data_IF_198719174742
#
_entry.id   IF_198719174742
#
_cell.length_a   1.000
_cell.length_b   1.000
_cell.length_c   1.000
_cell.angle_alpha   90.00
_cell.angle_beta   90.00
_cell.angle_gamma   90.00
#
_symmetry.space_group_name_H-M   'P 1'
#
loop_
_entity.id
_entity.type
_entity.pdbx_description
1 polymer ?
#
# COMPACT_ATOMS: atom_id res chain seq x y z
N UNK A 1 -0.50 -0.53 -13.91
CA UNK A 1 -0.76 -0.43 -12.53
C UNK A 1 -0.40 -1.44 -11.31
N UNK A 2 -0.55 -0.82 -10.03
CA UNK A 2 0.13 -1.34 -8.66
C UNK A 2 -0.71 -1.88 -8.39
N UNK A 3 -0.44 -2.99 -7.33
CA UNK A 3 -0.75 -3.84 -6.68
C UNK A 3 -1.59 -3.33 -5.24
N UNK A 4 -2.43 -3.71 -5.17
CA UNK A 4 -3.40 -2.89 -3.78
C UNK A 4 -3.88 -4.61 -3.06
N UNK A 5 -2.85 -4.05 -2.26
CA UNK A 5 -2.82 -5.24 -0.68
C UNK A 5 -3.18 -4.79 0.53
N UNK A 6 -3.77 -5.57 1.58
CA UNK A 6 -4.52 -4.90 2.55
C UNK A 6 -4.67 -3.31 2.39
N UNK A 7 -4.56 -2.67 3.09
CA UNK A 7 -5.06 -0.80 3.12
C UNK A 7 -3.56 -0.86 2.16
N UNK A 8 -4.06 0.06 1.18
CA UNK A 8 -2.90 0.70 0.32
C UNK A 8 -3.15 2.35 0.50
N UNK A 9 -1.76 3.23 -0.01
CA UNK A 9 -1.94 4.34 0.12
C UNK A 9 -1.42 5.05 -1.60
N UNK A 10 -1.97 5.09 -2.34
CA UNK A 10 -2.00 5.36 -3.70
C UNK A 10 -1.37 6.82 -4.22
N UNK A 11 -0.86 6.95 -4.72
CA UNK A 11 -0.06 8.66 -5.03
C UNK A 11 0.18 8.88 -5.92
N UNK A 12 -0.10 9.53 -7.22
CA UNK A 12 -0.21 10.46 -7.97
C UNK A 12 1.97 10.60 -8.59
N UNK A 13 2.53 9.84 -9.17
CA UNK A 13 3.82 10.16 -9.39
C UNK A 13 4.22 11.52 -9.72
N UNK A 14 3.42 12.39 -10.57
CA UNK A 14 3.28 13.76 -11.20
C UNK A 14 3.38 14.79 -10.13
N UNK A 15 1.88 14.45 -8.78
CA UNK A 15 2.23 15.28 -7.92
C UNK A 15 3.40 14.81 -6.86
N UNK A 16 3.80 13.65 -6.70
CA UNK A 16 4.86 13.07 -5.99
C UNK A 16 6.35 13.80 -6.18
N UNK A 17 7.21 14.05 -7.68
CA UNK A 17 7.83 14.56 -8.43
C UNK A 17 8.02 16.07 -8.14
N UNK A 18 6.87 16.30 -8.54
CA UNK A 18 6.99 18.17 -8.37
C UNK A 18 6.90 18.47 -6.92
N UNK A 19 6.46 17.57 -5.66
CA UNK A 19 6.54 17.89 -4.54
C UNK A 19 8.21 18.06 -3.62
N UNK A 20 8.67 16.59 -4.36
CA UNK A 20 10.03 16.40 -4.15
C UNK A 20 11.26 16.58 -4.88
N UNK A 21 10.42 17.46 -5.74
CA UNK A 21 11.63 18.39 -6.91
C UNK A 21 12.20 17.12 -7.63
N UNK A 22 11.68 16.03 -7.92
CA UNK A 22 12.45 14.78 -9.05
C UNK A 22 13.23 13.94 -7.49
N UNK A 23 13.54 13.93 -6.60
CA UNK A 23 13.93 13.64 -5.24
C UNK A 23 13.07 12.33 -5.15
N UNK A 24 13.32 10.97 -5.56
CA UNK A 24 12.45 9.93 -5.38
C UNK A 24 13.38 9.52 -4.20
N UNK A 25 14.77 9.65 -3.97
CA UNK A 25 15.38 8.79 -3.34
C UNK A 25 15.16 9.12 -1.17
N UNK A 26 14.97 10.85 -1.84
CA UNK A 26 14.02 11.94 -0.32
C UNK A 26 13.37 11.07 -0.08
N UNK A 27 12.38 10.51 -1.01
CA UNK A 27 10.73 9.96 -0.84
C UNK A 27 10.93 8.67 -0.26
N UNK A 28 11.41 8.02 -0.61
CA UNK A 28 11.80 6.26 -0.44
C UNK A 28 12.51 6.36 0.67
N UNK A 29 13.11 7.08 1.47
CA UNK A 29 13.70 7.33 2.89
C UNK A 29 12.43 7.64 3.77
N UNK A 30 11.84 8.22 3.43
CA UNK A 30 10.28 8.49 4.72
C UNK A 30 8.93 7.20 4.21
N UNK A 31 9.50 5.85 3.54
CA UNK A 31 8.78 5.41 3.07
C UNK A 31 8.92 4.19 4.92
N UNK A 32 8.03 3.96 4.97
CA UNK A 32 8.11 3.15 6.58
C UNK A 32 7.74 1.61 6.57
N UNK A 33 8.05 1.04 5.49
CA UNK A 33 8.26 -0.31 5.01
C UNK A 33 9.04 -0.43 3.61
N UNK A 34 9.04 -2.04 3.78
CA UNK A 34 9.03 -2.34 2.29
C UNK A 34 8.35 -2.68 1.12
N UNK A 35 6.94 -2.10 1.74
CA UNK A 35 5.89 -2.42 0.75
C UNK A 35 5.88 -1.36 -0.97
N UNK A 36 6.68 -0.57 -0.63
CA UNK A 36 6.79 0.68 -2.02
C UNK A 36 6.78 -0.06 -3.64
N UNK A 37 5.72 0.27 -4.23
CA UNK A 37 6.04 -0.53 -5.80
C UNK A 37 5.81 1.16 -6.39
N UNK A 38 5.97 0.90 -7.77
CA UNK A 38 5.34 2.57 -8.40
C UNK A 38 5.57 1.61 -10.24
N UNK A 39 4.15 2.15 -10.84
CA UNK A 39 4.82 1.60 -12.55
C UNK A 39 4.97 3.00 -13.38
N UNK A 40 5.38 3.60 -12.40
CA UNK A 40 6.00 5.29 -12.87
C UNK A 40 5.04 6.23 -13.18
N UNK A 41 3.17 5.57 -13.57
CA UNK A 41 2.11 6.90 -13.40
C UNK A 41 1.60 7.08 -11.50
N UNK A 42 1.91 5.67 -11.20
CA UNK A 42 1.29 5.57 -9.59
C UNK A 42 2.04 5.04 -8.95
N UNK A 43 2.16 5.68 -7.28
CA UNK A 43 3.20 5.16 -6.46
C UNK A 43 2.10 4.25 -5.65
N UNK A 44 2.71 3.81 -4.55
CA UNK A 44 1.56 2.64 -3.97
C UNK A 44 2.37 1.92 -2.65
N UNK A 45 2.33 2.49 -1.12
CA UNK A 45 2.92 1.90 -0.03
C UNK A 45 1.21 1.26 0.71
N UNK A 46 1.97 0.29 1.07
CA UNK A 46 1.25 -1.00 1.49
C UNK A 46 0.81 -0.93 3.37
N UNK A 47 -0.05 -0.43 4.06
CA UNK A 47 -0.26 -1.05 4.96
C UNK A 47 -1.33 -1.54 5.82
N UNK A 48 -1.21 -2.28 6.90
CA UNK A 48 -2.33 -3.22 7.73
C UNK A 48 -3.34 -2.57 8.32
N UNK A 49 -3.31 -1.61 9.27
CA UNK A 49 -4.27 -0.94 9.61
C UNK A 49 -4.68 0.87 9.10
N UNK A 50 -5.29 1.32 9.30
CA UNK A 50 -6.02 2.28 9.07
C UNK A 50 -5.30 3.60 10.02
N UNK A 51 -4.82 3.17 11.11
CA UNK A 51 -4.13 4.28 12.27
C UNK A 51 -2.76 4.65 11.69
N UNK A 52 -2.13 3.15 10.90
CA UNK A 52 -0.48 3.71 9.96
C UNK A 52 -0.82 4.24 8.46
N UNK A 53 -1.76 4.22 8.42
CA UNK A 53 -1.77 5.01 6.77
C UNK A 53 -2.06 6.46 7.38
N UNK A 54 -3.05 7.11 8.34
CA UNK A 54 -3.66 8.27 8.77
C UNK A 54 -2.54 8.76 8.80
N UNK A 55 -1.72 8.41 10.05
CA UNK A 55 0.28 8.74 10.18
C UNK A 55 0.66 8.89 8.58
N UNK A 56 1.34 8.23 8.56
CA UNK A 56 1.59 8.77 7.03
C UNK A 56 1.46 9.21 6.12
N UNK A 57 -0.23 9.71 5.95
CA UNK A 57 -0.86 10.48 5.31
C UNK A 57 -0.68 11.63 5.87
N UNK A 58 -1.23 12.04 7.15
CA UNK A 58 -0.93 13.15 8.01
C UNK A 58 0.14 13.50 8.34
N UNK A 59 1.60 12.85 8.80
CA UNK A 59 2.87 12.81 9.12
C UNK A 59 3.86 13.14 8.22
N UNK A 60 3.87 12.73 6.87
CA UNK A 60 4.72 12.40 6.23
C UNK A 60 4.41 13.26 4.60
N UNK A 61 3.03 12.70 4.37
CA UNK A 61 2.67 13.03 2.56
C UNK A 61 2.03 14.92 2.97
N UNK A 62 1.62 14.81 3.94
CA UNK A 62 0.57 15.85 3.73
C UNK A 62 1.40 17.39 3.92
N UNK A 63 2.38 17.03 4.96
CA UNK A 63 3.26 18.32 5.93
C UNK A 63 4.20 18.63 4.12
N UNK A 64 4.27 17.46 3.27
CA UNK A 64 5.37 17.86 2.29
C UNK A 64 4.57 19.16 1.58
N UNK A 65 3.35 18.54 0.98
CA UNK A 65 2.32 19.69 0.53
C UNK A 65 1.95 18.51 -0.87
N UNK A 66 1.89 17.59 -0.49
CA UNK A 66 0.06 16.77 -1.10
C UNK A 66 -0.77 17.15 -0.35
N UNK A 67 -1.95 17.00 -1.26
CA UNK A 67 -3.09 17.00 -1.17
C UNK A 67 -4.00 15.59 -0.90
N UNK A 68 -4.36 15.36 0.73
CA UNK A 68 -5.22 14.00 0.41
C UNK A 68 -6.93 14.60 -0.06
N UNK A 69 -7.09 14.88 0.36
CA UNK A 69 -8.87 15.43 0.14
C UNK A 69 -9.18 17.20 -0.25
N UNK A 70 -10.16 17.12 -1.12
CA UNK A 70 -10.10 18.71 -1.58
C UNK A 70 -11.99 18.50 -1.65
N UNK A 71 -12.99 18.90 -0.71
CA UNK A 71 -14.17 18.69 -0.90
C UNK A 71 -15.27 17.32 -1.50
N UNK A 72 -14.25 16.23 -0.29
CA UNK A 72 -14.44 15.23 0.23
C UNK A 72 -13.81 14.29 -1.37
N UNK A 73 -13.26 15.11 -2.55
CA UNK A 73 -12.43 14.29 -3.35
C UNK A 73 -10.94 14.19 -3.18
N UNK A 74 -10.53 12.74 -3.62
CA UNK A 74 -8.69 12.58 -3.66
C UNK A 74 -8.04 13.02 -4.67
N UNK A 75 -7.27 14.16 -4.09
CA UNK A 75 -6.58 15.04 -5.20
C UNK A 75 -4.78 14.38 -5.79
N UNK A 76 -4.17 14.46 -4.72
CA UNK A 76 -2.70 13.66 -4.99
C UNK A 76 -2.97 12.12 -4.63
N UNK A 77 -3.62 12.06 -3.31
CA UNK A 77 -3.19 10.64 -2.29
C UNK A 77 -5.14 10.12 -2.77
N UNK A 78 -5.31 8.76 -2.94
CA UNK A 78 -6.36 8.21 -2.54
C UNK A 78 -5.79 6.74 -1.35
N UNK A 79 -6.66 6.44 -0.89
CA UNK A 79 -6.94 5.52 0.05
C UNK A 79 -7.63 4.05 -0.45
N UNK A 80 -6.78 3.23 -1.00
CA UNK A 80 -7.39 1.96 -1.20
C UNK A 80 -7.86 0.21 -0.28
N UNK A 81 -8.77 0.08 -0.20
CA UNK A 81 -8.55 -1.27 0.44
C UNK A 81 -8.84 -2.19 -0.77
N UNK A 82 -8.12 -3.67 -0.63
CA UNK A 82 -7.98 -4.21 -1.46
C UNK A 82 -9.20 -5.63 -1.82
N UNK A 83 -10.23 -5.17 -0.58
CA UNK A 83 -11.23 -5.36 -0.70
C UNK A 83 -12.68 -4.55 -1.12
N UNK A 84 -12.97 -3.14 -0.25
CA UNK A 84 -13.79 -2.85 -0.47
C UNK A 84 -13.47 -1.49 -1.53
N UNK A 85 -11.87 -1.73 -2.24
CA UNK A 85 -11.64 -0.66 -3.27
C UNK A 85 -11.34 0.73 -3.08
N UNK A 86 -12.08 1.84 -3.75
CA UNK A 86 -11.79 3.25 -3.77
C UNK A 86 -12.32 3.66 -2.58
N UNK A 87 -11.88 4.09 -1.18
CA UNK A 87 -12.39 4.77 -0.07
C UNK A 87 -12.98 5.82 -0.02
N UNK A 88 -12.70 6.78 -1.30
CA UNK A 88 -13.20 8.19 -1.38
C UNK A 88 -13.49 8.59 -3.21
N UNK A 89 -13.88 8.89 -3.29
CA UNK A 89 -14.13 9.46 -4.49
C UNK A 89 -13.25 10.30 -5.12
N UNK A 90 -12.45 9.40 -6.14
CA UNK A 90 -11.74 9.46 -7.34
C UNK A 90 -11.86 9.29 -8.78
N UNK A 91 -11.78 9.96 -9.47
CA UNK A 91 -11.81 10.02 -10.67
C UNK A 91 -10.30 10.14 -11.44
N UNK A 92 -9.42 9.61 -11.14
CA UNK A 92 -8.21 9.60 -11.73
C UNK A 92 -7.68 8.03 -12.08
N UNK A 93 -7.84 7.45 -10.93
CA UNK A 93 -7.54 5.78 -10.52
C UNK A 93 -8.69 4.71 -10.80
N UNK A 94 -8.43 3.75 -11.52
CA UNK A 94 -9.35 2.65 -11.73
C UNK A 94 -9.18 1.52 -11.30
N UNK A 95 -9.88 1.01 -10.16
CA UNK A 95 -9.64 -0.08 -9.51
C UNK A 95 -10.19 -1.66 -9.90
N UNK A 96 -9.73 -2.45 -10.21
CA UNK A 96 -9.78 -3.70 -10.83
C UNK A 96 -9.15 -4.87 -9.94
N UNK A 97 -10.16 -6.26 -9.87
CA UNK A 97 -8.99 -7.47 -9.89
C UNK A 97 -8.48 -8.15 -10.96
N UNK A 98 -7.19 -8.16 -11.31
CA UNK A 98 -6.31 -8.81 -12.72
C UNK A 98 -6.33 -10.22 -12.19
N UNK A 99 -5.61 -11.03 -12.67
CA UNK A 99 -4.98 -12.42 -12.75
C UNK A 99 -3.80 -12.08 -12.88
N UNK A 100 -2.89 -12.82 -11.81
CA UNK A 100 -1.50 -12.81 -11.54
C UNK A 100 -0.78 -13.60 -13.03
N UNK A 101 -1.52 -15.18 -13.26
CA UNK A 101 -1.33 -15.86 -14.65
C UNK A 101 -2.12 -15.99 -15.17
N UNK A 102 -2.10 -15.48 -16.39
CA UNK A 102 -3.44 -15.75 -17.36
C UNK A 102 -3.26 -17.10 -18.21
N UNK A 103 -2.52 -17.62 -17.49
CA UNK A 103 -1.59 -19.01 -18.73
C UNK A 103 -2.07 -20.28 -17.98
N UNK A 104 -2.45 -19.79 -16.44
CA UNK A 104 -2.90 -20.98 -15.50
C UNK A 104 -4.04 -21.44 -15.35
N UNK A 105 -4.54 -22.61 -15.27
CA UNK A 105 -6.08 -23.16 -15.24
C UNK A 105 -6.68 -22.90 -13.78
N UNK A 106 -5.94 -22.59 -12.59
CA UNK A 106 -6.32 -21.52 -11.95
C UNK A 106 -6.00 -20.01 -11.16
N UNK A 107 -7.24 -19.82 -11.10
CA UNK A 107 -7.01 -18.41 -10.96
C UNK A 107 -6.63 -17.83 -9.92
N UNK A 108 -5.32 -16.79 -9.78
CA UNK A 108 -4.94 -16.14 -9.29
C UNK A 108 -4.96 -14.39 -8.70
N UNK A 109 -6.68 -13.82 -8.31
CA UNK A 109 -7.06 -12.62 -8.89
C UNK A 109 -6.36 -11.95 -7.48
N UNK A 110 -5.51 -10.85 -7.73
CA UNK A 110 -5.22 -9.67 -7.11
C UNK A 110 -5.87 -8.93 -7.82
N UNK A 111 -5.89 -7.91 -6.36
CA UNK A 111 -6.44 -6.16 -6.36
C UNK A 111 -5.35 -5.27 -6.98
N UNK A 112 -5.73 -4.16 -7.65
CA UNK A 112 -4.66 -3.49 -8.64
C UNK A 112 -5.43 -2.40 -8.96
N UNK A 113 -4.60 -0.97 -8.83
CA UNK A 113 -5.27 0.32 -9.22
C UNK A 113 -4.49 0.58 -10.40
N UNK A 114 -4.36 1.25 -11.30
CA UNK A 114 -4.23 2.13 -12.40
C UNK A 114 -4.68 3.44 -12.65
N UNK A 115 -3.88 4.54 -13.08
CA UNK A 115 -4.18 5.87 -13.62
C UNK A 115 -5.36 5.86 -14.86
N UNK A 116 -6.46 6.17 -14.68
CA UNK A 116 -7.50 6.37 -16.14
C UNK A 116 -6.69 7.01 -17.16
N UNK A 117 -6.93 6.35 -18.19
CA UNK A 117 -6.46 6.13 -19.12
C UNK A 117 -4.83 6.64 -19.17
N UNK A 118 -4.09 5.32 -18.28
CA UNK A 118 -2.93 5.27 -18.19
C UNK A 118 -2.42 4.02 -19.33
N UNK A 119 -1.17 3.78 -19.88
CA UNK A 119 -0.52 3.19 -20.31
C UNK A 119 -0.03 1.63 -19.80
N UNK A 120 0.04 1.92 -18.91
CA UNK A 120 0.83 0.74 -18.00
C UNK A 120 0.05 -0.40 -17.80
N UNK A 121 0.23 -1.26 -18.44
CA UNK A 121 -1.19 -2.70 -18.59
C UNK A 121 -0.03 -3.95 -17.58
N UNK A 122 1.19 -4.17 -17.08
CA UNK A 122 1.61 -4.48 -16.54
C UNK A 122 1.39 -4.25 -14.90
N UNK A 123 1.23 -5.66 -14.36
CA UNK A 123 0.75 -5.41 -12.54
C UNK A 123 2.18 -5.47 -11.88
N UNK A 124 2.48 -3.88 -11.32
CA UNK A 124 4.16 -3.65 -10.34
C UNK A 124 3.34 -4.27 -9.20
N UNK A 125 4.61 -5.10 -8.18
CA UNK A 125 4.42 -5.33 -7.31
C UNK A 125 5.48 -5.01 -6.50
N UNK A 126 5.46 -4.71 -4.66
CA UNK A 126 6.67 -4.67 -4.01
C UNK A 126 7.96 -5.65 -4.52
N UNK A 127 9.15 -5.40 -4.21
CA UNK A 127 10.60 -6.04 -4.40
C UNK A 127 9.96 -7.18 -3.45
N UNK A 128 10.15 -8.07 -3.94
CA UNK A 128 10.30 -9.70 -3.59
C UNK A 128 9.07 -10.17 -3.07
N UNK A 129 7.92 -9.46 -3.68
CA UNK A 129 6.50 -9.50 -3.29
C UNK A 129 6.80 -11.59 -4.20
N UNK A 130 5.26 -12.36 -3.65
CA UNK A 130 5.42 -13.49 -4.59
C UNK A 130 4.11 -14.14 -3.92
N UNK A 131 3.19 -14.85 -5.09
CA UNK A 131 1.80 -14.74 -4.54
C UNK A 131 1.65 -16.02 -3.90
N UNK A 132 2.11 -16.56 -3.39
CA UNK A 132 1.69 -17.67 -2.57
C UNK A 132 2.14 -17.34 -1.23
N UNK A 133 3.06 -15.78 -1.10
CA UNK A 133 2.74 -15.64 0.42
C UNK A 133 2.09 -14.07 0.68
N UNK A 134 1.29 -14.21 -0.31
CA UNK A 134 0.27 -12.98 -0.35
C UNK A 134 -0.28 -12.70 0.25
N UNK A 135 -1.20 -11.72 1.18
CA UNK A 135 -2.28 -11.47 1.45
C UNK A 135 -3.17 -12.32 0.27
N UNK A 136 -3.58 -11.76 -1.17
CA UNK A 136 -4.28 -12.05 -1.79
C UNK A 136 -4.47 -13.81 -1.86
N UNK A 137 -3.19 -14.81 -1.94
CA UNK A 137 -3.36 -16.15 -1.73
C UNK A 137 -4.14 -16.41 -0.31
N UNK A 138 -4.00 -16.06 0.58
CA UNK A 138 -4.31 -15.93 1.91
C UNK A 138 -5.70 -15.91 2.29
N UNK A 139 -6.22 -15.02 1.30
CA UNK A 139 -7.59 -14.25 1.88
C UNK A 139 -8.46 -14.73 0.77
N UNK A 140 -8.24 -15.83 -0.34
CA UNK A 140 -9.33 -16.06 -1.23
C UNK A 140 -10.38 -15.97 -1.55
N UNK A 141 -11.17 -14.73 -1.58
CA UNK A 141 -12.47 -14.44 -1.15
C UNK A 141 -13.35 -14.51 -0.08
N UNK A 142 -12.81 -13.81 1.55
CA UNK A 142 -13.63 -13.83 2.64
C UNK A 142 -14.02 -11.89 2.27
N UNK A 143 -16.00 -12.05 2.47
CA UNK A 143 -16.23 -10.95 2.41
C UNK A 143 -15.68 -10.07 3.55
N UNK A 144 -15.42 -8.84 3.75
CA UNK A 144 -14.59 -7.16 4.72
C UNK A 144 -15.05 -7.85 6.18
N UNK A 145 -16.10 -8.37 6.48
CA UNK A 145 -16.52 -8.89 7.84
C UNK A 145 -15.46 -9.99 8.70
N UNK A 146 -15.24 -10.66 7.72
CA UNK A 146 -13.98 -11.96 8.00
C UNK A 146 -12.66 -11.56 8.18
N UNK A 147 -11.96 -10.18 7.68
CA UNK A 147 -10.34 -9.86 7.52
C UNK A 147 -9.99 -9.72 9.07
N UNK A 148 -10.11 -9.76 9.97
CA UNK A 148 -10.02 -10.07 11.06
C UNK A 148 -9.59 -10.93 11.89
N UNK A 149 -10.17 -11.74 11.47
CA UNK A 149 -10.13 -13.34 11.81
C UNK A 149 -9.11 -14.26 11.72
N UNK A 150 -8.31 -14.29 10.81
CA UNK A 150 -7.03 -14.95 10.34
C UNK A 150 -5.71 -14.45 10.30
N UNK A 151 -5.51 -13.32 11.12
CA UNK A 151 -4.17 -12.65 11.36
C UNK A 151 -4.34 -12.51 12.95
N UNK A 152 -3.27 -13.22 13.67
CA UNK A 152 -3.13 -13.32 14.95
C UNK A 152 -2.11 -12.32 15.04
N UNK A 153 -2.29 -10.93 15.76
CA UNK A 153 -1.04 -10.43 15.79
C UNK A 153 -0.11 -10.82 17.02
N UNK A 154 1.35 -11.45 16.46
CA UNK A 154 2.31 -11.97 17.52
C UNK A 154 3.25 -10.90 18.52
N UNK A 155 3.93 -9.91 17.65
CA UNK A 155 4.77 -9.16 18.62
C UNK A 155 5.94 -8.00 17.53
N UNK A 156 6.24 -7.70 18.41
CA UNK A 156 6.86 -6.08 17.37
C UNK A 156 8.26 -6.79 17.34
N UNK A 157 8.67 -6.84 16.77
CA UNK A 157 10.37 -6.98 16.11
C UNK A 157 11.04 -5.96 15.11
N UNK A 158 12.05 -5.25 15.28
CA UNK A 158 13.32 -4.52 14.97
C UNK A 158 12.08 -3.25 14.28
N UNK A 159 10.41 -2.98 14.63
CA UNK A 159 9.83 -1.56 14.28
C UNK A 159 9.23 -2.68 13.28
N UNK A 160 8.79 -3.70 13.10
CA UNK A 160 7.80 -4.41 12.62
C UNK A 160 7.25 -4.79 13.27
N UNK A 161 5.44 -5.05 13.06
CA UNK A 161 4.60 -5.70 13.09
C UNK A 161 4.35 -7.00 12.55
N UNK A 162 4.86 -8.30 13.28
CA UNK A 162 4.43 -9.79 12.89
C UNK A 162 3.07 -10.08 13.23
N UNK A 163 2.94 -10.81 12.33
CA UNK A 163 1.31 -11.26 12.33
C UNK A 163 1.56 -12.33 11.89
N UNK A 164 0.90 -13.28 12.61
CA UNK A 164 0.51 -15.05 12.06
C UNK A 164 -1.13 -14.80 11.11
N UNK A 165 -0.65 -15.35 10.31
CA UNK A 165 -1.28 -15.82 9.29
C UNK A 165 -1.98 -17.27 9.52
N UNK A 166 -3.08 -17.70 10.20
CA UNK A 166 -3.74 -18.38 10.77
C UNK A 166 -4.07 -19.92 10.11
N UNK A 167 -4.32 -19.47 8.93
CA UNK A 167 -4.56 -20.23 7.25
C UNK A 167 -3.36 -20.61 6.83
N UNK A 168 -1.98 -20.34 6.95
CA UNK A 168 -1.27 -20.56 5.88
C UNK A 168 0.06 -21.01 7.51
N UNK A 169 -0.12 -20.74 8.39
CA UNK A 169 0.80 -20.67 9.32
C UNK A 169 2.24 -20.07 8.95
N UNK A 170 2.36 -18.99 8.33
CA UNK A 170 3.63 -18.32 8.16
C UNK A 170 3.12 -16.80 8.87
N UNK A 171 4.51 -16.17 9.21
CA UNK A 171 4.25 -14.99 9.55
C UNK A 171 4.45 -13.76 8.42
N UNK A 172 3.88 -12.43 9.08
CA UNK A 172 4.04 -11.63 8.05
C UNK A 172 4.27 -10.67 8.84
N UNK A 173 5.62 -9.76 7.90
CA UNK A 173 5.69 -8.62 8.77
C UNK A 173 5.47 -7.66 8.18
N UNK A 174 5.21 -6.71 9.34
CA UNK A 174 4.96 -4.88 8.14
C UNK A 174 5.21 -4.00 9.21
N UNK A 175 6.29 -3.39 8.32
CA UNK A 175 7.01 -1.62 9.29
C UNK A 175 5.61 -0.77 9.80
N UNK A 176 6.39 -0.66 11.32
CA UNK A 176 5.16 0.43 11.45
C UNK A 176 5.58 2.02 11.22
N UNK A 177 4.62 2.70 10.71
CA UNK A 177 5.03 4.90 11.28
C UNK A 177 4.81 4.60 12.70
N UNK A 178 6.15 4.73 13.03
CA UNK A 178 6.72 5.14 14.17
C UNK A 178 6.19 6.41 14.57
N UNK A 179 5.85 5.85 16.30
CA UNK A 179 5.35 7.23 16.76
C UNK A 179 5.74 8.41 17.12
N UNK A 180 7.47 8.27 16.74
CA UNK A 180 8.25 9.30 17.28
C UNK A 180 9.94 8.57 16.30
N UNK A 181 10.00 9.27 15.19
CA UNK A 181 10.89 9.25 14.54
C UNK A 181 11.68 10.63 15.44
N UNK A 182 12.53 9.63 16.22
CA UNK A 182 13.55 10.70 17.54
C UNK A 182 14.62 11.23 16.61
N UNK A 183 14.62 12.82 16.57
CA UNK A 183 15.12 13.36 16.23
C UNK A 183 16.95 13.92 17.02
N UNK A 184 16.99 12.94 17.87
CA UNK A 184 18.54 12.93 18.05
C UNK A 184 19.24 11.83 17.89
N UNK A 185 19.92 11.65 17.00
CA UNK A 185 21.31 10.96 16.50
C UNK A 185 22.69 11.95 16.04
N UNK A 186 22.86 13.20 17.38
CA UNK A 186 23.61 13.53 17.63
C UNK A 186 24.13 13.43 19.53
N UNK A 187 25.99 13.26 19.28
CA UNK A 187 26.22 12.98 20.10
C UNK A 187 26.61 11.32 20.81
N UNK A 188 27.88 10.59 20.88
CA UNK A 188 29.24 11.22 20.73
C UNK A 188 30.40 10.30 19.69
#
# INVERSE_FOLDING_TARGET
>A
MVLIEAISVVIRVDSLLKVWKDDWDAFNKIVPNRTLCSDGELVRVGFMTPDDVQKFVERYLVPHGLVYLHNDQAVDIVIVDQNEGVMKECDWVEFSYIDVDIDSEEEQPVAGCRLVGGKESKLVTPSGWEYEKSLSYSNMFLPADKISKNLKFVRTEDGEDVYLNLKTGQEIYTGRVDSDLNPDSNSD
#
